data_IF_122111942130
#
_entry.id   IF_122111942130
#
_cell.length_a   1.000
_cell.length_b   1.000
_cell.length_c   1.000
_cell.angle_alpha   90.00
_cell.angle_beta   90.00
_cell.angle_gamma   90.00
#
_symmetry.space_group_name_H-M   'P 1'
#
loop_
_entity.id
_entity.type
_entity.pdbx_description
1 polymer ?
#
# COMPACT_ATOMS: atom_id res chain seq x y z
N UNK A 1 -51.43 72.24 -1.43
CA UNK A 1 -50.45 70.88 -2.22
C UNK A 1 -50.25 70.12 -1.10
N UNK A 2 -50.66 68.88 -1.49
CA UNK A 2 -49.93 67.69 -0.56
C UNK A 2 -48.62 67.10 -1.16
N UNK A 3 -47.43 66.81 -0.72
CA UNK A 3 -46.68 66.27 -1.28
C UNK A 3 -46.12 64.50 -0.71
N UNK A 4 -46.94 63.99 -1.60
CA UNK A 4 -46.68 62.90 -1.51
C UNK A 4 -45.45 62.18 -1.98
N UNK A 5 -44.92 61.34 -0.10
CA UNK A 5 -43.97 60.78 -0.23
C UNK A 5 -43.99 59.32 -0.60
N UNK A 6 -43.25 58.82 -2.10
CA UNK A 6 -43.49 57.74 -2.46
C UNK A 6 -42.11 57.02 -1.98
N UNK A 7 -42.60 56.25 -0.81
CA UNK A 7 -41.67 55.09 -0.29
C UNK A 7 -41.25 54.25 -1.23
N UNK A 8 -39.97 53.99 -1.70
CA UNK A 8 -39.59 52.68 -2.38
C UNK A 8 -38.85 51.77 -1.44
N UNK A 9 -39.75 50.49 -1.48
CA UNK A 9 -39.36 49.27 -0.48
C UNK A 9 -38.50 48.41 -1.87
N UNK A 10 -37.37 48.60 -1.38
CA UNK A 10 -36.32 47.63 -1.98
C UNK A 10 -36.55 46.25 -1.34
N UNK A 11 -37.04 45.70 -1.94
CA UNK A 11 -37.43 44.65 -1.33
C UNK A 11 -36.03 43.33 -1.68
N UNK A 12 -35.16 43.44 -0.61
CA UNK A 12 -34.22 43.02 -0.87
C UNK A 12 -34.08 41.37 -1.09
N UNK A 13 -34.27 40.77 -2.59
CA UNK A 13 -34.36 39.59 -3.07
C UNK A 13 -32.99 38.86 -1.56
N UNK A 14 -33.50 37.28 -1.49
CA UNK A 14 -32.40 36.75 -0.56
C UNK A 14 -31.91 36.32 -1.86
N UNK A 15 -30.63 36.85 -1.54
CA UNK A 15 -29.06 36.40 -2.55
C UNK A 15 -29.71 34.81 -1.78
N UNK A 16 -30.19 33.84 -2.39
CA UNK A 16 -29.73 32.39 -2.43
C UNK A 16 -28.51 32.15 -2.61
N UNK A 17 -27.55 31.74 -1.95
CA UNK A 17 -26.17 31.67 -2.06
C UNK A 17 -26.58 29.86 -2.36
N UNK A 18 -26.85 29.74 -3.57
CA UNK A 18 -26.58 28.46 -3.93
C UNK A 18 -25.82 27.57 -3.48
N UNK A 19 -25.66 26.70 -2.05
CA UNK A 19 -25.01 26.07 -1.55
C UNK A 19 -24.73 24.62 -2.08
N UNK A 20 -23.53 24.54 -2.61
CA UNK A 20 -23.47 23.32 -3.56
C UNK A 20 -23.90 21.82 -2.64
N UNK A 21 -24.51 21.47 -2.85
CA UNK A 21 -25.51 19.93 -2.75
C UNK A 21 -24.17 19.32 -2.47
N UNK A 22 -24.74 18.08 -1.36
CA UNK A 22 -23.71 16.93 -1.14
C UNK A 22 -23.01 16.17 -2.05
N UNK A 23 -23.77 16.22 -3.33
CA UNK A 23 -23.32 15.41 -4.58
C UNK A 23 -22.48 15.96 -5.61
N UNK A 24 -22.69 17.73 -5.75
CA UNK A 24 -21.67 18.26 -5.75
C UNK A 24 -20.67 18.44 -5.59
N UNK A 25 -20.47 18.10 -4.10
CA UNK A 25 -19.29 18.35 -3.66
C UNK A 25 -18.83 17.05 -4.02
N UNK A 26 -19.03 15.83 -3.94
CA UNK A 26 -18.25 14.64 -4.10
C UNK A 26 -18.03 14.22 -5.61
N UNK A 27 -19.09 15.20 -6.84
CA UNK A 27 -18.86 14.93 -8.04
C UNK A 27 -17.12 16.15 -8.29
N UNK A 28 -16.94 16.64 -7.35
CA UNK A 28 -15.73 18.06 -7.20
C UNK A 28 -14.73 17.14 -6.72
N UNK A 29 -14.73 16.21 -5.54
CA UNK A 29 -13.55 15.42 -5.08
C UNK A 29 -13.33 14.65 -6.12
N UNK A 30 -14.10 13.56 -6.42
CA UNK A 30 -13.78 12.55 -7.72
C UNK A 30 -13.00 13.56 -9.06
N UNK A 31 -13.24 14.38 -9.12
CA UNK A 31 -12.51 15.57 -10.38
C UNK A 31 -10.96 15.75 -9.90
N UNK A 32 -10.91 16.16 -8.44
CA UNK A 32 -10.03 16.73 -7.77
C UNK A 32 -8.72 15.48 -7.37
N UNK A 33 -9.33 14.07 -7.23
CA UNK A 33 -9.04 13.14 -7.03
C UNK A 33 -7.90 12.22 -8.43
N UNK A 34 -8.76 12.44 -9.47
CA UNK A 34 -8.88 12.06 -11.15
C UNK A 34 -7.23 13.63 -11.35
N UNK A 35 -7.48 14.16 -11.09
CA UNK A 35 -6.30 15.84 -10.79
C UNK A 35 -5.21 15.05 -10.13
N UNK A 36 -4.81 14.65 -9.48
CA UNK A 36 -3.86 14.06 -8.19
C UNK A 36 -4.35 15.59 -7.20
N UNK A 37 -4.77 16.44 -7.68
CA UNK A 37 -5.46 17.64 -6.38
C UNK A 37 -5.74 17.03 -5.16
N UNK A 38 -4.96 16.63 -3.97
CA UNK A 38 -5.51 15.79 -3.04
C UNK A 38 -5.67 16.75 -2.02
N UNK A 39 -5.16 18.22 -2.03
CA UNK A 39 -5.87 18.97 -1.26
C UNK A 39 -7.33 19.49 -1.57
N UNK A 40 -7.58 20.04 -2.76
CA UNK A 40 -8.89 20.28 -3.74
C UNK A 40 -9.85 18.96 -3.04
N UNK A 41 -9.54 17.82 -3.33
CA UNK A 41 -10.29 16.76 -2.85
C UNK A 41 -10.16 16.57 -1.77
N UNK A 42 -9.37 16.46 -0.04
CA UNK A 42 -9.61 16.62 1.15
C UNK A 42 -11.06 17.74 1.21
N UNK A 43 -10.76 19.47 0.35
CA UNK A 43 -11.82 20.17 0.75
C UNK A 43 -12.83 20.04 0.74
N UNK A 44 -13.46 19.09 -0.98
CA UNK A 44 -14.24 18.80 -1.52
C UNK A 44 -15.37 17.53 -0.39
N UNK A 45 -14.33 16.68 0.04
CA UNK A 45 -14.51 15.45 1.00
C UNK A 45 -15.51 16.08 2.03
N UNK A 46 -14.64 16.96 3.04
CA UNK A 46 -15.37 17.60 4.36
C UNK A 46 -16.28 18.72 4.01
N UNK A 47 -16.10 19.27 2.76
CA UNK A 47 -17.68 19.82 2.24
C UNK A 47 -18.83 18.73 2.02
N UNK A 48 -18.70 17.89 1.42
CA UNK A 48 -19.50 16.68 1.37
C UNK A 48 -20.12 16.36 3.03
N UNK A 49 -19.16 16.03 3.58
CA UNK A 49 -19.32 15.41 5.18
C UNK A 49 -20.27 16.62 5.99
N UNK A 50 -19.92 18.02 5.49
CA UNK A 50 -20.68 18.87 6.67
C UNK A 50 -22.23 19.29 6.63
N UNK A 51 -22.21 19.07 4.84
CA UNK A 51 -23.69 19.40 4.40
C UNK A 51 -24.72 18.13 4.56
N UNK A 52 -24.48 17.18 4.94
CA UNK A 52 -25.11 16.08 5.22
C UNK A 52 -24.54 15.25 5.94
N UNK A 53 -24.44 15.47 7.31
CA UNK A 53 -23.11 14.60 8.43
C UNK A 53 -23.94 13.77 8.72
N UNK A 54 -25.51 13.16 8.19
CA UNK A 54 -26.43 11.90 8.76
C UNK A 54 -26.50 11.36 7.85
N UNK A 55 -25.54 11.30 6.43
CA UNK A 55 -25.61 10.78 5.27
C UNK A 55 -25.03 9.31 5.45
N UNK A 56 -25.95 8.20 4.98
CA UNK A 56 -25.67 6.90 5.35
C UNK A 56 -24.50 6.93 4.44
N UNK A 57 -23.81 7.52 3.61
CA UNK A 57 -22.97 7.21 2.94
C UNK A 57 -21.66 7.23 3.04
N UNK A 58 -21.40 8.46 4.41
CA UNK A 58 -20.48 9.34 5.05
C UNK A 58 -19.19 8.34 5.24
N UNK A 59 -19.66 6.88 5.69
CA UNK A 59 -18.74 5.92 5.73
C UNK A 59 -17.58 5.84 4.81
N UNK A 60 -17.98 5.62 3.71
CA UNK A 60 -17.50 5.69 1.84
C UNK A 60 -16.48 7.10 2.00
N UNK A 61 -17.50 8.23 2.37
CA UNK A 61 -16.52 9.35 2.27
C UNK A 61 -15.40 9.23 2.98
N UNK A 62 -15.86 8.82 4.02
CA UNK A 62 -14.72 8.50 4.91
C UNK A 62 -13.02 7.41 4.62
N UNK A 63 -13.44 6.58 4.01
CA UNK A 63 -12.88 5.80 3.14
C UNK A 63 -12.03 6.52 2.06
N UNK A 64 -12.29 7.61 1.31
CA UNK A 64 -11.85 8.27 0.33
C UNK A 64 -11.30 9.43 0.87
N UNK A 65 -11.75 10.08 1.80
CA UNK A 65 -10.95 11.39 2.59
C UNK A 65 -9.73 10.70 3.00
N UNK A 66 -9.78 9.69 3.89
CA UNK A 66 -8.39 9.07 4.38
C UNK A 66 -7.79 8.47 3.29
N UNK A 67 -8.09 7.97 2.21
CA UNK A 67 -7.40 7.35 1.18
C UNK A 67 -6.72 8.50 0.36
N UNK A 68 -7.58 9.71 0.17
CA UNK A 68 -7.04 11.14 0.05
C UNK A 68 -5.80 11.81 0.69
N UNK A 69 -5.76 11.72 1.93
CA UNK A 69 -4.90 12.40 3.42
C UNK A 69 -3.72 11.69 3.15
N UNK A 70 -3.70 10.02 2.79
CA UNK A 70 -2.66 9.41 3.12
C UNK A 70 -1.73 9.43 1.63
N UNK A 71 -2.50 10.08 0.10
CA UNK A 71 -1.60 10.34 -0.91
C UNK A 71 -1.02 11.51 -0.17
N UNK A 72 -1.46 12.38 0.11
CA UNK A 72 -1.02 13.75 0.65
C UNK A 72 -0.35 13.27 1.86
N UNK A 73 0.31 12.54 2.17
CA UNK A 73 1.32 12.06 3.01
C UNK A 73 0.68 12.56 4.98
N UNK A 74 -0.56 13.11 4.79
CA UNK A 74 -1.37 13.20 5.89
C UNK A 74 -1.68 11.73 6.68
N UNK A 75 -0.59 11.15 6.88
CA UNK A 75 -0.73 9.55 7.79
C UNK A 75 -2.02 9.86 8.97
N UNK A 76 -1.42 10.86 9.51
CA UNK A 76 -2.69 10.66 10.96
C UNK A 76 -3.70 11.26 10.91
N UNK A 77 -4.29 11.97 9.71
CA UNK A 77 -5.70 12.36 9.31
C UNK A 77 -6.16 11.13 8.86
N UNK A 78 -5.75 10.65 7.75
CA UNK A 78 -5.96 9.44 7.42
C UNK A 78 -6.19 8.57 8.07
N UNK A 79 -5.53 8.16 9.22
CA UNK A 79 -6.08 7.24 10.30
C UNK A 79 -7.14 7.69 11.06
N UNK A 80 -7.37 8.99 11.49
CA UNK A 80 -8.27 9.22 11.80
C UNK A 80 -9.80 9.07 10.88
N UNK A 81 -9.60 9.09 9.98
CA UNK A 81 -10.53 9.16 8.70
C UNK A 81 -11.01 7.88 8.48
N UNK A 82 -10.32 6.89 8.24
CA UNK A 82 -10.71 5.45 8.36
C UNK A 82 -11.30 4.70 10.08
N UNK A 83 -10.59 5.53 10.90
CA UNK A 83 -11.03 5.19 12.23
C UNK A 83 -12.74 5.86 12.46
N UNK A 84 -13.00 7.19 11.98
CA UNK A 84 -14.15 7.21 11.76
C UNK A 84 -15.40 6.78 10.89
N UNK A 85 -15.18 5.82 9.97
CA UNK A 85 -15.76 5.32 8.92
C UNK A 85 -16.53 4.12 9.60
N UNK A 86 -14.70 3.30 10.46
CA UNK A 86 -15.20 2.15 11.11
C UNK A 86 -16.33 2.44 12.48
N UNK A 87 -16.26 3.58 13.23
CA UNK A 87 -17.51 3.94 14.29
C UNK A 87 -18.62 3.33 13.38
N UNK A 88 -18.76 4.21 12.24
CA UNK A 88 -20.10 4.41 11.67
C UNK A 88 -20.31 2.74 10.82
N UNK A 89 -19.45 2.23 10.62
CA UNK A 89 -19.35 0.85 9.67
C UNK A 89 -18.50 -0.20 10.28
N UNK A 90 -18.64 -1.44 11.71
CA UNK A 90 -17.82 -1.56 12.12
C UNK A 90 -17.10 -2.68 11.32
N UNK A 91 -17.75 -3.17 10.33
CA UNK A 91 -17.54 -4.60 9.45
C UNK A 91 -17.06 -4.39 8.17
N UNK A 92 -16.76 -2.67 7.48
CA UNK A 92 -16.40 -2.73 6.49
C UNK A 92 -15.25 -2.84 5.73
N UNK A 93 -14.93 -3.98 4.97
CA UNK A 93 -13.27 -5.06 4.78
C UNK A 93 -12.65 -3.43 4.12
N UNK A 94 -13.77 -2.61 3.29
CA UNK A 94 -12.74 -1.77 2.56
C UNK A 94 -12.42 -0.71 3.59
N UNK A 95 -12.52 -0.39 4.27
CA UNK A 95 -12.03 0.60 5.77
C UNK A 95 -10.59 -0.14 6.62
N UNK A 96 -10.99 -1.02 7.09
CA UNK A 96 -10.13 -2.44 7.35
C UNK A 96 -8.73 -2.18 6.70
N UNK A 97 -8.95 -2.72 5.57
CA UNK A 97 -8.12 -2.79 4.32
C UNK A 97 -7.35 -1.57 4.42
N UNK A 98 -7.82 -0.04 3.67
CA UNK A 98 -7.27 0.35 4.27
C UNK A 98 -6.10 1.07 5.03
N UNK A 99 -7.13 1.43 5.98
CA UNK A 99 -6.23 1.09 7.75
C UNK A 99 -4.93 0.40 7.55
N UNK A 100 -5.23 -0.96 7.37
CA UNK A 100 -4.19 -2.03 7.14
C UNK A 100 -3.19 -1.63 6.29
N UNK A 101 -3.73 -1.59 5.37
CA UNK A 101 -2.01 -0.68 4.48
C UNK A 101 -1.50 0.64 4.79
N UNK A 102 -2.13 1.04 5.64
CA UNK A 102 -1.57 2.49 6.18
C UNK A 102 -0.92 1.98 7.39
N UNK A 103 -0.91 1.28 8.46
CA UNK A 103 -0.65 0.56 9.31
C UNK A 103 1.01 0.15 8.72
N UNK A 104 1.09 -0.69 7.93
CA UNK A 104 1.94 -1.42 6.94
C UNK A 104 3.38 -0.20 6.70
N UNK A 105 2.13 0.60 6.17
CA UNK A 105 3.63 2.40 5.34
C UNK A 105 3.99 2.72 6.64
N UNK A 106 3.39 2.94 7.91
CA UNK A 106 3.76 3.70 8.85
C UNK A 106 4.72 2.41 9.77
N UNK A 107 4.79 1.65 9.41
CA UNK A 107 5.55 0.37 10.47
C UNK A 107 4.85 0.16 11.66
N UNK A 108 3.79 0.02 11.81
CA UNK A 108 2.96 -0.31 12.74
C UNK A 108 2.00 -1.79 12.11
N UNK A 109 2.98 -2.73 12.20
CA UNK A 109 2.83 -3.82 11.21
C UNK A 109 2.11 -4.65 12.21
N UNK A 110 1.88 -4.56 13.65
CA UNK A 110 1.16 -4.85 14.91
C UNK A 110 -0.13 -4.49 14.51
N UNK A 111 -0.83 -3.55 13.92
CA UNK A 111 -2.49 -2.73 13.93
C UNK A 111 -2.78 -3.54 12.61
N UNK A 112 -1.42 -3.36 11.76
CA UNK A 112 -2.10 -4.08 10.17
C UNK A 112 -2.52 -5.63 10.51
N UNK A 113 -2.00 -6.46 11.00
CA UNK A 113 -2.24 -7.96 11.33
C UNK A 113 -3.87 -7.82 11.75
N UNK A 114 -3.96 -7.13 13.23
CA UNK A 114 -5.18 -7.04 13.57
C UNK A 114 -6.33 -6.79 12.69
N UNK A 115 -6.01 -5.83 11.75
CA UNK A 115 -6.97 -5.18 10.86
C UNK A 115 -7.20 -6.31 9.70
N UNK A 116 -6.07 -6.85 9.10
CA UNK A 116 -6.09 -8.44 8.01
C UNK A 116 -6.88 -9.11 9.11
N UNK A 117 -6.70 -9.63 10.19
CA UNK A 117 -7.71 -10.52 11.03
C UNK A 117 -8.88 -10.40 11.26
N UNK A 118 -9.23 -8.96 11.39
CA UNK A 118 -10.87 -8.49 11.31
C UNK A 118 -11.22 -8.91 9.89
N UNK A 119 -10.43 -8.33 8.90
CA UNK A 119 -11.55 -8.86 7.61
C UNK A 119 -11.77 -10.33 7.55
N UNK A 120 -10.93 -11.19 8.09
CA UNK A 120 -10.60 -12.34 7.92
C UNK A 120 -11.74 -12.99 8.81
N UNK A 121 -12.51 -12.83 9.62
CA UNK A 121 -12.96 -12.39 10.34
C UNK A 121 -14.87 -12.59 10.04
N UNK A 122 -14.83 -11.55 8.91
CA UNK A 122 -16.20 -11.36 8.53
C UNK A 122 -16.19 -12.18 7.06
N UNK A 123 -14.91 -12.29 6.36
CA UNK A 123 -14.78 -12.91 4.70
C UNK A 123 -13.47 -14.06 4.79
N UNK A 124 -13.35 -15.31 5.70
CA UNK A 124 -12.44 -15.91 5.51
C UNK A 124 -11.34 -16.56 4.08
N UNK A 125 -12.39 -15.99 2.97
CA UNK A 125 -11.71 -16.62 2.15
C UNK A 125 -10.81 -14.93 1.29
N UNK A 126 -11.23 -13.63 1.58
CA UNK A 126 -10.16 -12.68 1.13
C UNK A 126 -9.04 -12.72 1.18
N UNK A 127 -8.72 -13.20 -0.26
CA UNK A 127 -7.43 -13.27 -0.79
C UNK A 127 -6.38 -12.53 -0.24
N UNK A 128 -6.55 -10.77 0.28
CA UNK A 128 -5.41 -10.03 0.03
C UNK A 128 -5.44 -9.63 1.37
N UNK A 129 -6.16 -10.43 2.64
CA UNK A 129 -6.33 -10.19 4.00
C UNK A 129 -5.59 -11.48 4.06
N UNK A 130 -5.75 -12.85 3.56
CA UNK A 130 -5.04 -13.72 3.61
C UNK A 130 -3.25 -13.26 3.12
N UNK A 131 -3.23 -12.97 2.52
CA UNK A 131 -2.16 -12.65 1.75
C UNK A 131 -0.89 -11.51 2.42
N UNK A 132 -1.59 -10.53 2.77
CA UNK A 132 -0.81 -9.54 3.77
C UNK A 132 -0.47 -10.45 4.95
N UNK A 133 -1.91 -10.74 5.66
CA UNK A 133 -1.49 -11.41 6.76
C UNK A 133 -0.39 -12.04 7.33
N UNK A 134 -0.53 -13.15 5.92
CA UNK A 134 0.65 -14.08 5.78
C UNK A 134 2.17 -13.39 5.81
N UNK A 135 1.89 -12.66 5.18
CA UNK A 135 3.67 -11.74 4.94
C UNK A 135 4.02 -11.01 6.20
N UNK A 136 3.12 -10.70 6.94
CA UNK A 136 3.35 -10.22 8.26
C UNK A 136 3.79 -11.16 8.98
N UNK A 137 2.80 -12.19 9.44
CA UNK A 137 3.23 -13.30 10.04
C UNK A 137 4.54 -14.02 9.71
N UNK A 138 4.98 -13.82 8.00
CA UNK A 138 6.27 -14.35 7.88
C UNK A 138 7.41 -13.38 8.53
N UNK A 139 7.46 -12.19 8.37
CA UNK A 139 8.39 -10.87 8.84
C UNK A 139 8.20 -11.28 10.04
N UNK A 140 7.43 -11.66 10.79
CA UNK A 140 7.64 -11.85 13.09
C UNK A 140 8.72 -13.47 13.16
N UNK A 141 8.58 -14.10 11.90
CA UNK A 141 9.26 -15.40 12.00
C UNK A 141 8.06 -16.45 12.79
N UNK A 142 6.63 -15.93 12.11
CA UNK A 142 5.82 -16.96 12.40
C UNK A 142 5.19 -17.67 11.67
N UNK A 143 6.13 -18.75 10.89
CA UNK A 143 6.31 -19.44 9.67
C UNK A 143 4.73 -20.78 9.59
N UNK A 144 4.05 -20.95 10.81
CA UNK A 144 3.00 -21.56 11.04
C UNK A 144 1.71 -21.15 10.51
N UNK A 145 1.32 -19.41 11.25
CA UNK A 145 0.57 -18.96 10.88
C UNK A 145 0.45 -18.30 9.49
N UNK A 146 1.91 -17.80 8.64
CA UNK A 146 2.12 -17.51 7.62
C UNK A 146 1.62 -18.77 6.06
N UNK A 147 2.21 -20.34 6.74
CA UNK A 147 1.96 -21.11 5.89
C UNK A 147 0.40 -21.33 5.55
N UNK A 148 -0.59 -21.48 6.78
CA UNK A 148 -1.56 -21.15 7.04
C UNK A 148 -2.74 -20.75 6.17
N UNK A 149 -1.67 -19.18 6.04
CA UNK A 149 -2.91 -18.13 5.16
C UNK A 149 -2.38 -18.54 3.59
N UNK A 150 -1.32 -18.64 3.48
CA UNK A 150 -0.60 -19.36 1.82
C UNK A 150 -1.33 -20.19 1.10
N UNK A 151 -1.84 -21.54 2.56
CA UNK A 151 -2.21 -22.42 1.75
C UNK A 151 -3.66 -22.22 1.95
N UNK A 152 -4.46 -21.84 2.64
CA UNK A 152 -5.00 -21.01 1.99
C UNK A 152 -5.50 -20.55 0.98
N UNK A 153 -5.21 -19.42 0.86
CA UNK A 153 -5.52 -19.01 -0.64
C UNK A 153 -5.16 -19.96 -1.71
N UNK A 154 -3.92 -20.70 -1.86
CA UNK A 154 -3.61 -21.75 -2.73
C UNK A 154 -4.85 -22.84 -2.44
N UNK A 155 -5.60 -22.91 -1.80
CA UNK A 155 -6.29 -23.84 -1.86
C UNK A 155 -8.01 -23.61 -2.31
N UNK A 156 -8.55 -22.51 -1.95
CA UNK A 156 -9.05 -21.77 -2.77
C UNK A 156 -9.05 -21.23 -4.30
N UNK A 157 -7.77 -20.89 -4.55
CA UNK A 157 -6.91 -20.46 -6.11
C UNK A 157 -5.99 -21.53 -6.26
N UNK A 158 -6.17 -22.40 -6.47
CA UNK A 158 -4.75 -22.90 -6.84
C UNK A 158 -3.82 -22.55 -8.13
N UNK A 159 -4.28 -21.21 -8.80
CA UNK A 159 -3.57 -20.46 -9.57
C UNK A 159 -3.30 -19.15 -9.27
N UNK A 160 -3.27 -18.64 -8.06
CA UNK A 160 -3.47 -17.62 -7.30
C UNK A 160 -1.96 -17.24 -7.42
N UNK A 161 -1.81 -15.91 -8.17
CA UNK A 161 -0.35 -15.39 -7.75
C UNK A 161 0.21 -15.09 -6.89
N UNK A 162 -0.52 -14.29 -6.12
CA UNK A 162 0.29 -13.73 -4.05
C UNK A 162 0.50 -15.32 -3.36
N UNK A 163 -1.12 -16.24 -3.39
CA UNK A 163 -0.63 -17.26 -3.05
C UNK A 163 0.67 -17.98 -3.13
N UNK A 164 1.07 -18.11 -4.53
CA UNK A 164 2.16 -18.77 -4.96
C UNK A 164 3.59 -17.91 -4.69
N UNK A 165 3.37 -16.33 -4.68
CA UNK A 165 4.32 -16.00 -4.49
C UNK A 165 4.56 -15.67 -2.87
N UNK A 166 3.26 -15.96 -1.63
CA UNK A 166 3.51 -15.25 -0.67
C UNK A 166 4.02 -17.29 -0.23
N UNK A 167 3.43 -18.50 -0.62
CA UNK A 167 4.04 -19.78 -0.15
C UNK A 167 5.68 -19.42 -0.63
N UNK A 168 6.14 -18.58 -2.24
CA UNK A 168 7.75 -19.20 -2.45
C UNK A 168 8.30 -18.17 -1.62
N UNK A 169 8.02 -17.34 -0.76
CA UNK A 169 8.45 -16.54 0.28
C UNK A 169 8.88 -17.29 1.69
N UNK A 170 7.81 -17.83 1.94
CA UNK A 170 7.99 -19.05 3.04
C UNK A 170 8.97 -20.05 3.09
N UNK A 171 8.90 -20.57 1.76
CA UNK A 171 9.90 -21.61 1.34
C UNK A 171 11.09 -21.27 1.15
N UNK A 172 11.60 -19.80 0.71
CA UNK A 172 12.64 -19.09 0.84
C UNK A 172 13.15 -18.77 2.51
N UNK A 173 12.03 -18.29 3.34
CA UNK A 173 12.47 -18.13 5.06
C UNK A 173 12.96 -19.29 5.49
N UNK A 174 12.41 -20.20 5.20
CA UNK A 174 12.87 -22.08 5.88
C UNK A 174 14.28 -22.26 5.13
N UNK A 175 14.94 -21.75 3.93
CA UNK A 175 16.02 -22.44 3.31
C UNK A 175 15.56 -23.40 2.64
N UNK A 176 14.49 -23.40 2.30
CA UNK A 176 14.11 -24.46 0.98
C UNK A 176 14.36 -23.60 -0.33
N UNK A 177 15.52 -23.08 -1.00
CA UNK A 177 15.77 -22.08 -1.81
C UNK A 177 15.96 -22.65 -3.65
N UNK A 178 15.67 -24.07 -3.79
CA UNK A 178 15.73 -24.33 -4.81
C UNK A 178 14.23 -24.48 -5.37
N UNK A 179 13.53 -24.87 -4.14
CA UNK A 179 11.84 -25.48 -4.53
C UNK A 179 10.97 -23.94 -4.69
N UNK A 180 11.66 -22.81 -3.99
CA UNK A 180 11.21 -20.86 -3.61
C UNK A 180 11.34 -20.76 -5.02
N UNK A 181 12.44 -21.34 -5.33
CA UNK A 181 13.29 -20.50 -6.78
C UNK A 181 12.09 -21.31 -8.23
N UNK A 182 11.59 -22.49 -7.72
CA UNK A 182 10.88 -23.11 -8.89
C UNK A 182 9.65 -23.13 -8.74
N UNK A 183 9.32 -22.35 -7.58
CA UNK A 183 7.81 -21.36 -7.74
C UNK A 183 7.54 -19.91 -8.15
N UNK A 184 8.52 -19.22 -8.02
CA UNK A 184 8.80 -18.13 -8.54
C UNK A 184 8.87 -18.03 -10.02
N UNK A 185 9.85 -19.44 -10.48
CA UNK A 185 9.94 -19.27 -11.92
C UNK A 185 8.83 -19.48 -12.53
N UNK A 186 7.35 -20.32 -11.92
CA UNK A 186 6.51 -20.53 -12.74
C UNK A 186 5.66 -19.98 -12.91
N UNK A 187 5.70 -18.78 -11.50
CA UNK A 187 4.86 -17.41 -12.07
C UNK A 187 5.55 -16.45 -12.64
N UNK A 188 6.46 -16.05 -12.81
CA UNK A 188 7.76 -15.22 -14.21
C UNK A 188 6.84 -15.56 -15.39
N UNK A 189 6.61 -17.08 -15.87
CA UNK A 189 6.34 -17.31 -16.74
C UNK A 189 4.78 -17.13 -17.24
N UNK A 190 3.92 -16.71 -16.15
CA UNK A 190 3.05 -16.14 -16.23
C UNK A 190 2.96 -14.70 -16.02
N UNK A 191 3.56 -14.13 -15.62
CA UNK A 191 3.72 -12.57 -15.04
C UNK A 191 4.90 -11.70 -15.32
N UNK A 192 5.63 -11.91 -16.60
CA UNK A 192 7.00 -11.64 -16.58
C UNK A 192 7.34 -10.05 -16.80
N UNK A 193 6.18 -8.68 -16.33
CA UNK A 193 6.05 -8.08 -15.81
C UNK A 193 6.32 -7.28 -15.25
N UNK A 194 6.05 -8.16 -14.19
CA UNK A 194 6.33 -7.88 -12.47
C UNK A 194 7.64 -8.06 -11.55
N UNK A 195 8.08 -6.80 -11.54
CA UNK A 195 9.50 -6.75 -11.17
C UNK A 195 9.70 -7.71 -9.51
N UNK A 196 8.81 -7.94 -8.88
CA UNK A 196 8.39 -8.35 -7.01
C UNK A 196 9.15 -9.39 -6.99
N UNK A 197 8.65 -10.32 -8.49
CA UNK A 197 8.80 -11.45 -8.81
C UNK A 197 10.75 -12.11 -9.18
N UNK A 198 11.25 -11.15 -9.75
CA UNK A 198 12.51 -11.35 -10.11
C UNK A 198 13.49 -11.01 -8.81
N UNK A 199 12.92 -10.37 -7.92
CA UNK A 199 13.14 -9.40 -6.92
C UNK A 199 13.23 -10.90 -6.21
N UNK A 200 12.06 -11.56 -5.68
CA UNK A 200 12.12 -12.85 -5.02
C UNK A 200 13.01 -13.60 -5.27
N UNK A 201 13.38 -14.22 -6.38
CA UNK A 201 13.80 -15.14 -7.14
C UNK A 201 15.40 -14.42 -7.05
N UNK A 202 15.85 -13.71 -7.08
CA UNK A 202 17.19 -13.23 -6.95
C UNK A 202 17.08 -13.47 -5.51
N UNK A 203 17.09 -13.24 -4.50
CA UNK A 203 17.27 -13.46 -3.50
C UNK A 203 16.90 -15.06 -3.09
N UNK A 204 16.20 -15.66 -3.76
CA UNK A 204 16.47 -17.12 -2.98
C UNK A 204 17.77 -17.57 -4.07
N UNK A 205 18.33 -17.21 -4.97
CA UNK A 205 19.19 -17.75 -5.75
C UNK A 205 20.73 -16.96 -4.81
N UNK A 206 20.69 -15.89 -4.29
CA UNK A 206 21.87 -15.47 -3.56
C UNK A 206 22.05 -15.99 -2.50
N UNK A 207 20.72 -16.55 -1.59
CA UNK A 207 20.77 -17.34 -0.28
C UNK A 207 21.78 -18.57 -0.82
N UNK A 208 21.23 -19.03 -2.12
CA UNK A 208 21.90 -20.55 -2.35
C UNK A 208 22.65 -20.45 -3.22
N UNK A 209 23.49 -18.93 -2.95
CA UNK A 209 25.12 -18.90 -3.78
C UNK A 209 25.32 -18.77 -5.31
N UNK A 210 23.96 -18.72 -5.62
CA UNK A 210 24.04 -18.61 -7.54
C UNK A 210 23.83 -17.54 -7.91
N UNK A 211 24.73 -16.68 -7.59
CA UNK A 211 25.14 -15.25 -7.70
C UNK A 211 25.23 -14.85 -9.58
N UNK A 212 25.16 -15.49 -10.27
CA UNK A 212 25.39 -15.25 -11.69
C UNK A 212 23.54 -15.22 -12.09
N UNK A 213 23.02 -15.98 -11.54
CA UNK A 213 21.63 -16.45 -11.60
C UNK A 213 20.84 -15.11 -11.00
N UNK A 214 21.37 -14.65 -10.10
CA UNK A 214 20.51 -13.88 -9.06
C UNK A 214 20.95 -11.78 -9.90
N UNK A 215 22.37 -12.12 -10.34
CA UNK A 215 22.79 -11.02 -11.25
C UNK A 215 21.87 -10.78 -12.48
N UNK A 216 21.29 -11.42 -13.05
CA UNK A 216 20.46 -11.79 -14.46
C UNK A 216 18.95 -11.34 -13.81
N UNK A 217 18.48 -11.56 -12.98
CA UNK A 217 16.92 -11.56 -12.11
C UNK A 217 16.82 -10.20 -11.26
N UNK A 218 18.41 -9.86 -11.10
CA UNK A 218 18.31 -8.02 -10.33
C UNK A 218 18.39 -7.37 -11.61
N UNK A 219 19.20 -7.31 -13.07
CA UNK A 219 19.02 -6.68 -13.96
C UNK A 219 17.70 -6.91 -14.67
N UNK A 220 17.17 -7.33 -14.84
CA UNK A 220 15.73 -7.61 -14.89
C UNK A 220 14.54 -7.36 -14.11
N UNK A 221 14.71 -6.85 -12.84
CA UNK A 221 14.05 -5.55 -12.01
C UNK A 221 14.22 -4.63 -11.91
N UNK A 222 15.77 -4.39 -12.16
CA UNK A 222 16.11 -2.73 -12.78
C UNK A 222 15.68 -2.54 -13.89
N UNK A 223 15.65 -3.15 -14.96
CA UNK A 223 14.91 -2.58 -16.29
C UNK A 223 13.35 -2.55 -15.75
N UNK A 224 12.39 -3.19 -15.24
CA UNK A 224 11.18 -2.77 -14.58
C UNK A 224 10.88 -1.86 -14.06
N UNK A 225 11.88 -2.21 -12.73
CA UNK A 225 11.79 -0.86 -11.39
C UNK A 225 13.03 -0.12 -11.30
N UNK A 226 13.58 1.16 -12.13
CA UNK A 226 14.96 1.54 -11.85
C UNK A 226 14.72 2.57 -11.53
N UNK A 227 13.53 2.91 -10.30
CA UNK A 227 13.64 4.14 -9.40
C UNK A 227 13.44 3.30 -7.99
N UNK A 228 13.58 1.52 -8.25
CA UNK A 228 13.08 1.25 -6.88
C UNK A 228 14.71 1.19 -6.19
N UNK A 229 14.91 1.43 -5.01
CA UNK A 229 16.03 1.06 -4.58
C UNK A 229 16.20 -0.32 -3.93
N UNK A 230 14.65 -0.81 -3.57
CA UNK A 230 15.26 -2.28 -2.83
C UNK A 230 16.15 -2.78 -4.62
N UNK A 231 16.19 -2.77 -4.99
CA UNK A 231 16.66 -3.74 -6.07
C UNK A 231 18.02 -3.39 -6.29
N UNK A 232 18.92 -1.63 -6.25
CA UNK A 232 19.92 -1.91 -5.85
C UNK A 232 20.71 -2.33 -4.48
N UNK A 233 19.72 -2.31 -3.47
CA UNK A 233 20.81 -3.10 -2.14
C UNK A 233 20.53 -4.59 -2.52
N UNK A 234 19.81 -5.31 -3.36
CA UNK A 234 20.01 -6.26 -3.19
C UNK A 234 20.94 -7.29 -4.46
N UNK A 235 21.70 -6.06 -5.59
CA UNK A 235 22.63 -6.17 -5.93
C UNK A 235 23.70 -5.88 -5.18
N UNK A 236 23.63 -4.99 -4.36
CA UNK A 236 25.20 -4.41 -3.51
C UNK A 236 25.31 -5.80 -2.50
N UNK A 237 23.83 -6.30 -1.60
CA UNK A 237 24.25 -7.81 -1.40
C UNK A 237 24.93 -8.49 -1.86
N UNK A 238 24.07 -8.84 -3.32
CA UNK A 238 25.14 -10.15 -3.90
C UNK A 238 26.25 -9.56 -4.23
N UNK A 239 26.95 -8.46 -4.35
CA UNK A 239 28.52 -7.74 -4.58
C UNK A 239 29.24 -8.08 -2.95
N UNK A 240 28.10 -8.03 -2.22
CA UNK A 240 29.28 -7.73 -0.82
C UNK A 240 29.38 -9.78 -0.51
N UNK A 241 28.46 -10.15 -1.12
CA UNK A 241 28.95 -11.96 -1.23
C UNK A 241 29.82 -12.34 -1.71
N UNK A 242 30.72 -11.54 -2.29
CA UNK A 242 31.38 -11.73 -3.42
C UNK A 242 32.65 -11.19 -3.16
N UNK A 243 33.28 -10.22 -2.17
CA UNK A 243 33.84 -9.59 -1.41
C UNK A 243 34.22 -8.44 -2.70
N UNK A 244 33.08 -7.45 -3.05
CA UNK A 244 32.92 -7.19 -3.98
C UNK A 244 32.53 -5.27 -3.72
N UNK A 245 33.65 -4.95 -2.50
CA UNK A 245 33.05 -3.99 -1.72
C UNK A 245 33.00 -2.54 -2.40
N UNK A 246 33.65 -1.72 -3.13
CA UNK A 246 33.61 -0.95 -3.85
C UNK A 246 32.36 -0.38 -4.46
N UNK A 247 32.22 -2.31 -5.39
CA UNK A 247 30.99 -1.81 -6.44
C UNK A 247 29.69 -1.77 -5.66
N UNK A 248 29.69 -2.74 -4.33
CA UNK A 248 28.30 -3.02 -3.31
C UNK A 248 28.24 -1.65 -2.88
N UNK A 249 29.50 -0.44 -2.37
CA UNK A 249 29.47 0.92 -2.25
C UNK A 249 28.75 2.06 -2.99
N UNK A 250 28.96 1.91 -4.48
CA UNK A 250 28.10 2.77 -5.54
C UNK A 250 26.80 2.31 -5.50
N UNK A 251 26.15 1.17 -5.60
CA UNK A 251 24.70 0.58 -5.50
C UNK A 251 23.98 0.83 -4.71
N UNK A 252 24.86 0.95 -3.31
CA UNK A 252 23.98 1.00 -2.04
C UNK A 252 23.71 2.42 -1.93
N UNK A 253 25.02 3.96 -2.45
CA UNK A 253 24.64 5.08 -2.84
C UNK A 253 23.95 5.33 -4.09
N UNK A 254 23.45 4.52 -4.72
CA UNK A 254 22.34 4.64 -5.80
C UNK A 254 21.05 4.54 -4.96
N UNK A 255 20.75 3.25 -4.09
CA UNK A 255 19.78 3.30 -3.29
C UNK A 255 19.21 4.56 -2.34
N UNK A 256 20.42 5.07 -1.56
CA UNK A 256 20.19 6.06 -0.71
C UNK A 256 19.74 7.44 -2.04
N UNK A 257 20.02 7.66 -2.94
CA UNK A 257 19.48 8.09 -3.73
C UNK A 257 17.89 8.61 -4.24
N UNK A 258 17.97 7.19 -4.26
CA UNK A 258 16.59 7.04 -4.35
C UNK A 258 15.43 6.36 -3.51
N UNK A 259 15.81 7.26 -2.28
CA UNK A 259 15.11 7.75 -0.76
C UNK A 259 15.52 6.06 0.21
N UNK A 260 16.67 5.15 -0.20
CA UNK A 260 16.65 4.19 0.60
C UNK A 260 17.44 4.54 2.09
N UNK A 261 17.12 4.57 3.40
CA UNK A 261 17.54 4.37 4.78
C UNK A 261 19.10 4.31 4.24
N UNK A 262 19.98 6.18 5.29
CA UNK A 262 21.52 5.93 4.64
C UNK A 262 21.94 5.50 5.75
N UNK A 263 21.36 5.60 6.87
CA UNK A 263 22.11 4.01 8.02
C UNK A 263 22.09 2.75 7.96
N UNK A 264 21.17 2.39 7.19
CA UNK A 264 21.09 1.22 7.01
C UNK A 264 22.18 0.60 6.26
N UNK A 265 21.70 1.47 4.85
CA UNK A 265 23.04 1.38 4.07
C UNK A 265 24.50 1.04 4.62
N UNK A 266 24.95 2.29 4.72
CA UNK A 266 25.94 1.94 5.96
C UNK A 266 26.46 0.82 6.94
N UNK A 267 24.93 0.55 7.80
CA UNK A 267 25.52 -0.60 8.29
C UNK A 267 25.52 -2.09 7.90
N UNK A 268 25.13 -2.20 6.38
CA UNK A 268 25.23 -3.07 5.63
C UNK A 268 26.84 -3.51 4.89
N UNK A 269 27.09 -1.80 4.94
CA UNK A 269 28.93 -1.88 4.81
C UNK A 269 29.84 -2.99 6.05
N UNK A 270 29.01 -2.18 7.22
CA UNK A 270 30.43 -2.99 8.36
C UNK A 270 30.07 -4.23 8.88
N UNK A 271 28.73 -4.69 8.46
CA UNK A 271 29.10 -6.31 8.98
C UNK A 271 29.48 -7.32 8.29
N UNK A 272 30.56 -6.95 7.27
CA UNK A 272 31.48 -7.83 6.79
C UNK A 272 32.80 -7.00 7.47
#
# INVERSE_FOLDING_TARGET
MKNFLVLVCVVGLPFYVLSQSYYQWVERADSCIKAKDWAGAESALVSALRTEPANGQNSLLMSNLGTVQRYAGNYEAALRSYTNGLLMTPHSVTLLRNRAALFSEIDSIDRAYQDYSQILLIDDTDEDALYHRGLIALERGDTISSRADFERILKLNPASANGRIGFASLLKVMGYYPEAIEVYSQVIRVNPEKEILYVGRAEAYLFAGQYAKADKDIGKAIELAPDDPVVYVLRALGKLARYERESAKADLKRAVELGYDSKEAERLLEEE
#
